data_IF_234161273520
#
_entry.id   IF_234161273520
#
_cell.length_a   1.000
_cell.length_b   1.000
_cell.length_c   1.000
_cell.angle_alpha   90.00
_cell.angle_beta   90.00
_cell.angle_gamma   90.00
#
_symmetry.space_group_name_H-M   'P 1'
#
loop_
_entity.id
_entity.type
_entity.pdbx_description
1 polymer ?
#
# COMPACT_ATOMS: atom_id res chain seq x y z
N UNK A 1 -19.15 34.63 8.30
CA UNK A 1 -18.38 33.36 7.50
C UNK A 1 -17.38 33.19 7.12
N UNK A 2 -16.21 32.69 7.87
CA UNK A 2 -14.52 32.10 7.46
C UNK A 2 -14.52 31.53 6.33
N UNK A 3 -13.90 31.86 5.46
CA UNK A 3 -13.56 30.99 4.23
C UNK A 3 -12.75 29.50 4.51
N UNK A 4 -12.87 28.89 3.68
CA UNK A 4 -12.93 26.93 3.71
C UNK A 4 -11.69 26.48 3.47
N UNK A 5 -11.24 25.95 4.99
CA UNK A 5 -10.45 24.86 4.56
C UNK A 5 -10.96 23.86 3.68
N UNK A 6 -9.82 23.05 2.89
CA UNK A 6 -10.16 21.91 1.66
C UNK A 6 -9.83 21.00 2.87
N UNK A 7 -10.93 20.26 3.34
CA UNK A 7 -10.61 19.45 4.38
C UNK A 7 -11.18 19.02 5.78
N UNK A 8 -12.42 20.19 6.26
CA UNK A 8 -12.59 20.51 7.29
C UNK A 8 -14.42 19.65 7.52
N UNK A 9 -14.33 18.72 8.10
CA UNK A 9 -16.09 18.35 8.21
C UNK A 9 -16.33 19.26 9.24
N UNK A 10 -18.30 20.18 8.93
CA UNK A 10 -18.74 21.13 9.79
C UNK A 10 -19.22 20.09 10.72
N UNK A 11 -19.26 20.24 12.20
CA UNK A 11 -19.87 19.93 13.19
C UNK A 11 -20.78 21.34 13.53
N UNK A 12 -22.41 20.83 13.55
CA UNK A 12 -23.60 21.94 13.92
C UNK A 12 -23.73 21.98 15.17
N UNK A 13 -23.86 23.51 16.02
CA UNK A 13 -23.77 23.70 17.28
C UNK A 13 -24.66 23.32 18.21
N UNK A 14 -25.90 22.50 17.61
CA UNK A 14 -26.36 21.55 18.59
C UNK A 14 -26.52 19.92 18.80
N UNK A 15 -25.20 20.11 18.03
CA UNK A 15 -24.75 18.29 18.07
C UNK A 15 -23.88 17.89 19.59
N UNK A 16 -24.37 16.57 20.04
CA UNK A 16 -24.19 15.88 21.07
C UNK A 16 -22.57 16.62 21.42
N UNK A 17 -21.93 16.50 22.27
CA UNK A 17 -20.59 17.09 22.66
C UNK A 17 -19.70 15.70 22.70
N UNK A 18 -20.45 14.34 22.78
CA UNK A 18 -19.28 13.41 22.52
C UNK A 18 -19.11 13.24 21.10
N UNK A 19 -20.12 13.73 20.58
CA UNK A 19 -20.08 13.92 18.89
C UNK A 19 -19.05 14.71 18.16
N UNK A 20 -19.18 16.18 18.61
CA UNK A 20 -18.32 17.00 18.28
C UNK A 20 -16.87 16.52 18.43
N UNK A 21 -16.44 15.85 20.39
CA UNK A 21 -15.46 15.51 20.06
C UNK A 21 -15.09 14.93 19.40
N UNK A 22 -15.46 13.70 18.92
CA UNK A 22 -15.64 12.45 18.51
C UNK A 22 -14.69 12.87 16.64
N UNK A 23 -15.36 13.70 16.28
CA UNK A 23 -15.35 14.11 15.25
C UNK A 23 -14.16 15.22 15.04
N UNK A 24 -14.21 15.88 15.34
CA UNK A 24 -12.45 16.48 15.95
C UNK A 24 -11.42 15.79 16.02
N UNK A 25 -11.42 14.81 17.17
CA UNK A 25 -10.39 13.56 17.27
C UNK A 25 -10.40 13.09 15.62
N UNK A 26 -11.26 12.45 14.88
CA UNK A 26 -11.49 11.42 13.85
C UNK A 26 -10.54 12.69 12.93
N UNK A 27 -10.55 13.65 12.93
CA UNK A 27 -10.36 15.00 11.85
C UNK A 27 -8.66 14.74 12.00
N UNK A 28 -8.27 14.58 13.47
CA UNK A 28 -6.62 15.06 13.55
C UNK A 28 -5.84 13.65 13.14
N UNK A 29 -6.64 12.89 13.50
CA UNK A 29 -5.73 11.53 13.21
C UNK A 29 -6.29 10.82 11.59
N UNK A 30 -7.57 11.47 11.21
CA UNK A 30 -7.36 10.77 9.54
C UNK A 30 -6.25 11.43 8.92
N UNK A 31 -5.10 11.50 8.64
CA UNK A 31 -4.26 11.49 7.62
C UNK A 31 -5.02 11.53 5.61
N UNK A 32 -4.20 12.57 5.24
CA UNK A 32 -4.54 11.61 3.78
C UNK A 32 -4.55 10.50 3.62
N UNK A 33 -3.43 9.53 3.89
CA UNK A 33 -3.16 8.07 3.85
C UNK A 33 -4.71 7.45 3.93
N UNK A 34 -5.70 7.62 4.49
CA UNK A 34 -6.64 6.78 5.04
C UNK A 34 -7.44 7.35 4.34
N UNK A 35 -8.07 6.24 3.04
CA UNK A 35 -9.12 6.46 2.28
C UNK A 35 -9.85 5.41 2.28
N UNK A 36 -11.07 4.76 1.34
CA UNK A 36 -12.04 4.20 1.17
C UNK A 36 -11.16 2.65 0.65
N UNK A 37 -10.41 2.88 -0.62
CA UNK A 37 -9.21 1.86 -1.09
C UNK A 37 -8.19 0.96 -0.54
N UNK A 38 -7.47 1.99 0.52
CA UNK A 38 -6.76 1.74 1.11
C UNK A 38 -6.74 0.36 2.53
N UNK A 39 -5.86 -1.07 1.82
CA UNK A 39 -6.31 -1.99 2.64
C UNK A 39 -5.48 -1.06 3.97
N UNK A 40 -4.22 -1.00 3.83
CA UNK A 40 -3.26 -0.57 5.24
C UNK A 40 -3.74 0.29 5.32
N UNK A 41 -4.57 1.38 5.30
CA UNK A 41 -4.78 2.84 5.93
C UNK A 41 -6.30 2.61 5.64
N UNK A 42 -7.16 1.74 6.34
CA UNK A 42 -8.51 2.04 5.66
C UNK A 42 -9.47 3.08 6.60
N UNK A 43 -9.74 4.25 5.64
CA UNK A 43 -10.90 5.25 6.65
C UNK A 43 -11.89 4.61 7.36
N UNK A 44 -12.50 3.30 6.96
CA UNK A 44 -13.67 2.79 7.45
C UNK A 44 -12.97 1.93 8.75
N UNK A 45 -11.82 2.07 9.17
CA UNK A 45 -11.45 1.82 10.73
C UNK A 45 -10.92 2.67 11.32
N UNK A 46 -10.85 3.91 10.70
CA UNK A 46 -10.82 5.07 11.89
C UNK A 46 -12.30 5.25 11.80
N UNK A 47 -13.35 5.45 10.93
CA UNK A 47 -14.81 5.97 11.25
C UNK A 47 -15.11 4.88 12.73
N UNK A 48 -14.97 3.51 12.34
CA UNK A 48 -15.62 2.07 13.34
C UNK A 48 -14.31 2.89 14.77
N UNK A 49 -13.19 3.44 14.91
CA UNK A 49 -12.30 3.73 15.99
C UNK A 49 -12.90 4.92 16.92
N UNK A 50 -13.14 6.16 15.96
CA UNK A 50 -13.45 6.84 16.71
C UNK A 50 -14.81 7.24 16.50
N UNK A 51 -15.99 6.99 15.51
CA UNK A 51 -17.20 7.30 15.77
C UNK A 51 -18.03 6.57 15.89
N UNK A 52 -17.90 5.15 15.87
CA UNK A 52 -19.35 4.03 16.11
C UNK A 52 -19.92 4.26 17.61
N UNK A 53 -18.92 4.72 18.49
CA UNK A 53 -19.11 4.46 20.02
C UNK A 53 -20.28 6.08 20.19
N UNK A 54 -19.54 7.01 20.45
CA UNK A 54 -19.83 8.51 20.31
C UNK A 54 -21.29 8.58 19.41
N UNK A 55 -21.64 7.84 18.55
CA UNK A 55 -22.82 7.74 17.65
C UNK A 55 -23.85 7.06 18.46
N UNK A 56 -23.41 6.13 18.60
CA UNK A 56 -24.50 4.89 19.43
C UNK A 56 -24.86 5.18 20.36
N UNK A 57 -24.10 6.01 21.04
CA UNK A 57 -24.63 6.86 22.65
C UNK A 57 -25.24 8.17 22.11
N UNK A 58 -25.32 8.73 21.40
CA UNK A 58 -26.03 10.27 20.97
C UNK A 58 -27.06 9.88 20.33
N UNK A 59 -27.32 8.71 20.22
CA UNK A 59 -28.23 8.07 19.46
C UNK A 59 -29.76 7.92 20.63
N UNK A 60 -28.36 7.12 21.58
CA UNK A 60 -29.57 6.31 22.53
C UNK A 60 -30.05 7.45 23.49
N UNK A 61 -29.04 8.49 23.61
CA UNK A 61 -30.04 9.73 24.61
C UNK A 61 -30.59 10.70 23.90
N UNK A 62 -30.61 10.36 22.80
CA UNK A 62 -32.17 11.25 21.64
C UNK A 62 -32.98 10.35 21.53
N UNK A 63 -32.86 9.30 22.18
CA UNK A 63 -34.14 7.89 22.10
C UNK A 63 -34.35 7.39 20.86
N UNK A 64 -33.41 7.64 19.81
CA UNK A 64 -32.93 6.87 18.66
C UNK A 64 -32.45 5.58 18.40
N UNK A 65 -31.87 5.06 19.10
CA UNK A 65 -31.03 4.04 19.08
C UNK A 65 -30.89 2.96 18.04
N UNK A 66 -32.05 2.95 17.05
CA UNK A 66 -32.55 1.67 16.11
C UNK A 66 -32.42 3.01 14.87
N UNK A 67 -31.90 4.18 14.80
CA UNK A 67 -32.13 5.27 13.81
C UNK A 67 -31.22 4.53 12.69
N UNK A 68 -30.29 4.50 13.20
CA UNK A 68 -28.97 3.52 11.86
C UNK A 68 -29.40 2.15 12.34
N UNK A 69 -29.41 1.33 11.54
CA UNK A 69 -29.77 0.02 11.03
C UNK A 69 -28.57 -0.45 11.48
N UNK A 70 -27.81 -0.65 12.79
CA UNK A 70 -26.15 -0.79 13.00
C UNK A 70 -25.44 0.36 13.31
N UNK A 71 -24.37 0.45 13.29
CA UNK A 71 -23.07 0.88 13.46
C UNK A 71 -23.05 2.26 12.53
N UNK A 72 -22.90 3.05 12.66
CA UNK A 72 -22.60 4.38 12.29
C UNK A 72 -21.53 4.33 11.11
N UNK A 73 -20.29 3.47 11.32
CA UNK A 73 -19.38 2.83 9.84
C UNK A 73 -20.27 2.20 9.24
N UNK A 74 -21.18 1.11 9.56
CA UNK A 74 -21.81 -0.06 8.77
C UNK A 74 -22.84 0.89 7.94
N UNK A 75 -23.43 1.71 8.55
CA UNK A 75 -24.82 2.03 7.88
C UNK A 75 -24.30 2.84 6.76
N UNK A 76 -22.85 3.79 6.71
CA UNK A 76 -21.88 4.94 5.96
C UNK A 76 -21.95 3.18 4.53
N UNK A 77 -20.85 2.35 5.25
CA UNK A 77 -20.78 1.38 4.33
C UNK A 77 -21.41 0.10 3.59
N UNK A 78 -22.92 0.31 4.11
CA UNK A 78 -24.06 -0.58 3.70
C UNK A 78 -24.28 -0.57 2.56
N UNK A 79 -24.43 -0.86 1.59
CA UNK A 79 -24.79 -0.78 0.32
C UNK A 79 -24.46 -2.04 -0.77
N UNK A 80 -24.53 -2.62 -1.66
CA UNK A 80 -24.71 -3.39 -2.83
C UNK A 80 -23.92 -2.59 -3.90
N UNK A 81 -24.25 -1.51 -3.97
CA UNK A 81 -23.81 -0.27 -4.65
C UNK A 81 -22.21 -0.48 -5.06
N UNK A 82 -21.75 -0.50 -5.88
CA UNK A 82 -20.34 -0.56 -6.60
C UNK A 82 -20.23 1.03 -7.29
N UNK A 83 -19.91 1.74 -6.49
CA UNK A 83 -19.25 2.93 -6.75
C UNK A 83 -19.51 4.73 -6.02
N UNK A 84 -18.56 5.10 -5.75
CA UNK A 84 -18.74 6.67 -4.90
C UNK A 84 -19.96 7.43 -5.11
N UNK A 85 -19.85 7.86 -7.21
CA UNK A 85 -21.53 7.90 -7.30
C UNK A 85 -22.93 7.28 -6.17
N UNK A 86 -23.13 6.27 -6.56
CA UNK A 86 -23.92 5.76 -6.24
C UNK A 86 -24.30 5.59 -4.35
N UNK A 87 -22.94 5.55 -3.47
CA UNK A 87 -23.03 5.47 -2.37
C UNK A 87 -23.45 7.12 -1.52
N UNK A 88 -23.17 8.05 -2.31
CA UNK A 88 -23.21 9.60 -2.11
C UNK A 88 -24.54 10.10 -2.69
N UNK A 89 -25.13 9.45 -3.50
CA UNK A 89 -26.94 9.16 -3.84
C UNK A 89 -27.65 8.84 -3.01
N UNK A 90 -27.38 7.54 -2.28
CA UNK A 90 -27.77 7.05 -1.66
C UNK A 90 -27.54 7.64 -0.38
N UNK A 91 -26.35 8.23 0.61
CA UNK A 91 -26.24 8.93 1.62
C UNK A 91 -27.30 10.60 1.48
N UNK A 92 -26.95 11.23 0.51
CA UNK A 92 -27.99 12.55 0.00
C UNK A 92 -29.45 12.20 0.11
N UNK A 93 -29.53 10.82 -0.08
CA UNK A 93 -31.60 10.43 0.13
C UNK A 93 -32.34 10.09 1.33
N UNK A 94 -31.15 9.17 2.30
CA UNK A 94 -31.39 9.09 2.97
C UNK A 94 -31.37 10.12 4.32
N UNK A 95 -30.17 10.18 4.33
CA UNK A 95 -30.04 12.22 4.92
C UNK A 95 -31.50 12.99 4.88
N UNK A 96 -31.59 13.21 3.61
CA UNK A 96 -33.19 13.83 3.25
C UNK A 96 -34.55 13.38 3.96
N UNK A 97 -34.42 12.17 3.57
CA UNK A 97 -35.64 11.54 4.43
C UNK A 97 -35.71 11.90 5.87
N UNK A 98 -34.30 11.52 6.65
CA UNK A 98 -34.07 11.16 7.73
C UNK A 98 -34.73 12.72 8.33
N UNK A 99 -34.02 13.66 7.53
CA UNK A 99 -34.35 15.35 8.23
C UNK A 99 -35.84 15.47 8.29
N UNK A 100 -36.53 15.22 7.16
CA UNK A 100 -37.88 15.20 6.55
C UNK A 100 -38.49 14.49 8.26
N UNK A 101 -38.72 13.23 8.73
CA UNK A 101 -38.91 12.40 9.28
C UNK A 101 -38.79 13.14 10.79
N UNK A 102 -37.87 14.13 10.72
CA UNK A 102 -37.85 14.17 12.36
C UNK A 102 -37.18 16.12 12.74
N UNK A 103 -37.93 16.69 11.39
CA UNK A 103 -37.88 18.03 11.88
C UNK A 103 -38.04 19.21 12.38
N UNK A 104 -38.97 18.30 13.84
CA UNK A 104 -39.04 19.39 14.89
C UNK A 104 -37.91 18.95 16.15
N UNK A 105 -37.17 18.00 16.05
CA UNK A 105 -35.85 17.73 16.93
C UNK A 105 -35.07 18.10 16.46
N UNK A 106 -34.57 19.40 17.00
CA UNK A 106 -33.28 20.25 16.57
C UNK A 106 -31.89 19.72 17.02
N UNK A 107 -32.06 19.12 18.33
CA UNK A 107 -30.67 17.94 18.66
C UNK A 107 -30.18 17.01 17.43
N UNK A 108 -31.52 16.28 17.72
CA UNK A 108 -31.11 14.91 16.35
C UNK A 108 -30.92 15.56 15.05
N UNK A 109 -31.31 16.70 14.41
CA UNK A 109 -31.34 17.43 13.39
C UNK A 109 -29.74 18.02 13.01
N UNK A 110 -29.40 18.72 14.17
CA UNK A 110 -27.65 18.93 13.85
C UNK A 110 -27.35 17.53 14.32
N UNK A 111 -27.46 16.83 14.99
CA UNK A 111 -26.43 15.27 14.72
C UNK A 111 -26.66 14.66 13.40
N UNK A 112 -27.76 14.55 12.80
CA UNK A 112 -28.13 14.16 11.63
C UNK A 112 -27.09 14.93 10.38
N UNK A 113 -27.24 16.11 10.34
CA UNK A 113 -26.23 16.96 9.72
C UNK A 113 -24.47 17.01 9.74
N UNK A 114 -24.70 16.57 11.17
CA UNK A 114 -23.21 16.48 11.29
C UNK A 114 -22.45 15.20 10.74
N UNK A 115 -23.47 14.07 10.92
CA UNK A 115 -23.03 12.82 10.27
C UNK A 115 -22.90 12.57 8.93
N UNK A 116 -24.21 13.49 8.28
CA UNK A 116 -23.92 13.95 6.54
C UNK A 116 -22.71 14.25 6.35
N UNK A 117 -22.11 15.07 6.85
CA UNK A 117 -20.81 15.93 6.46
C UNK A 117 -19.53 15.26 6.72
N UNK A 118 -19.36 14.11 8.23
CA UNK A 118 -18.44 13.22 7.90
C UNK A 118 -18.75 12.06 6.56
N UNK A 119 -19.85 11.51 6.45
CA UNK A 119 -19.85 10.65 5.74
C UNK A 119 -20.19 11.24 4.00
N UNK A 120 -19.87 12.77 4.32
CA UNK A 120 -19.58 13.43 2.42
C UNK A 120 -17.80 13.53 2.86
N UNK A 121 -17.40 13.94 3.91
CA UNK A 121 -15.76 13.71 3.82
C UNK A 121 -14.98 12.54 3.27
N UNK A 122 -15.70 11.14 4.09
CA UNK A 122 -15.48 9.80 4.20
C UNK A 122 -15.46 9.73 2.67
N UNK A 123 -16.79 9.34 2.21
CA UNK A 123 -16.96 9.37 0.69
C UNK A 123 -15.94 10.44 -0.39
N UNK A 124 -15.87 11.23 -0.08
CA UNK A 124 -15.13 11.84 -1.21
C UNK A 124 -13.85 12.24 -0.85
N UNK A 125 -13.19 10.96 0.15
CA UNK A 125 -12.16 11.09 0.49
C UNK A 125 -10.94 10.50 -0.35
N UNK A 126 -10.41 11.29 -1.60
CA UNK A 126 -9.15 10.71 -2.42
C UNK A 126 -7.91 10.73 -1.90
N UNK A 127 -7.33 10.05 -1.76
CA UNK A 127 -5.84 10.66 -1.66
C UNK A 127 -5.25 11.26 -2.68
N UNK A 128 -4.76 11.76 -1.56
CA UNK A 128 -3.76 12.98 -2.70
C UNK A 128 -2.90 12.32 -3.48
N UNK A 129 -3.11 12.72 -5.09
CA UNK A 129 -2.67 11.92 -6.14
C UNK A 129 -2.30 10.94 -6.40
N UNK A 130 -3.64 10.25 -6.44
CA UNK A 130 -3.22 9.03 -7.70
C UNK A 130 -2.70 9.78 -8.67
N UNK A 131 -1.51 9.76 -9.30
CA UNK A 131 -1.37 10.69 -10.69
C UNK A 131 -2.41 9.80 -11.71
N UNK A 132 -3.32 10.82 -12.23
CA UNK A 132 -4.45 10.77 -12.47
C UNK A 132 -4.31 9.57 -13.84
N UNK A 133 -4.09 8.33 -13.97
CA UNK A 133 -3.96 8.02 -15.18
C UNK A 133 -5.18 7.70 -15.70
N UNK A 134 -6.16 7.72 -16.82
CA UNK A 134 -7.14 6.97 -17.31
C UNK A 134 -7.15 5.77 -16.79
N UNK A 135 -8.29 4.78 -16.96
CA UNK A 135 -7.86 3.52 -16.73
C UNK A 135 -7.54 2.78 -17.85
N UNK A 136 -8.19 2.74 -19.05
CA UNK A 136 -7.62 2.54 -20.22
C UNK A 136 -6.06 2.57 -20.27
N UNK A 137 -5.29 3.92 -20.25
CA UNK A 137 -4.07 4.01 -20.57
C UNK A 137 -3.22 3.77 -18.64
N UNK A 138 -3.64 2.82 -17.80
CA UNK A 138 -3.22 2.81 -16.13
C UNK A 138 -2.49 1.79 -16.79
N UNK A 139 -2.15 0.56 -17.54
CA UNK A 139 -1.46 -0.45 -17.61
C UNK A 139 -0.31 0.61 -18.80
N UNK A 140 -0.81 1.52 -19.35
CA UNK A 140 0.60 2.04 -20.35
C UNK A 140 1.20 3.29 -19.72
N UNK A 141 0.64 3.88 -18.90
CA UNK A 141 1.54 5.40 -18.33
C UNK A 141 2.66 5.30 -17.57
N UNK A 142 1.96 3.83 -16.29
CA UNK A 142 2.87 3.47 -15.42
C UNK A 142 4.44 2.93 -15.74
N UNK A 143 4.48 2.71 -16.85
CA UNK A 143 5.37 1.64 -17.48
C UNK A 143 6.00 2.55 -18.81
N UNK A 144 5.05 3.44 -19.55
CA UNK A 144 5.59 4.33 -20.71
C UNK A 144 5.29 5.83 -20.18
N UNK A 145 6.63 6.05 -19.81
CA UNK A 145 6.62 7.58 -19.15
C UNK A 145 7.71 8.10 -20.02
N UNK A 146 7.55 9.42 -20.03
CA UNK A 146 8.55 9.86 -20.53
C UNK A 146 10.20 10.18 -19.52
N UNK A 147 9.88 9.95 -18.12
CA UNK A 147 10.87 9.92 -17.24
C UNK A 147 11.42 8.63 -16.83
N UNK A 148 12.81 8.22 -17.39
CA UNK A 148 13.44 6.88 -17.58
C UNK A 148 13.57 6.92 -15.90
N UNK A 149 14.08 5.55 -15.43
CA UNK A 149 14.64 5.45 -14.59
C UNK A 149 15.89 5.22 -13.89
N UNK A 150 16.48 5.74 -12.98
CA UNK A 150 17.95 5.96 -12.95
C UNK A 150 18.75 5.03 -12.51
N UNK A 151 18.00 3.58 -13.05
CA UNK A 151 18.30 2.18 -13.26
C UNK A 151 18.63 2.01 -15.00
N UNK A 152 18.07 3.17 -15.77
CA UNK A 152 17.93 3.20 -17.01
C UNK A 152 19.74 2.81 -17.52
N UNK A 153 19.98 2.40 -18.30
CA UNK A 153 19.20 1.41 -19.60
C UNK A 153 19.12 -0.03 -18.80
N UNK A 154 19.08 -0.31 -17.64
CA UNK A 154 18.41 -2.02 -16.66
C UNK A 154 17.63 -1.83 -16.28
N UNK A 155 17.09 -3.18 -16.28
CA UNK A 155 15.89 -3.34 -15.22
C UNK A 155 16.18 -3.26 -14.04
N UNK A 156 14.81 -2.82 -13.20
CA UNK A 156 14.84 -2.31 -11.57
C UNK A 156 14.80 -3.59 -10.74
N UNK A 157 14.48 -4.94 -11.30
CA UNK A 157 14.58 -6.01 -11.03
C UNK A 157 15.25 -6.93 -11.16
N UNK A 158 15.94 -6.80 -12.55
CA UNK A 158 17.04 -7.76 -12.56
C UNK A 158 18.19 -7.15 -13.74
N UNK A 159 19.57 -7.72 -13.84
CA UNK A 159 20.33 -7.08 -14.84
C UNK A 159 20.29 -6.85 -16.61
N UNK A 160 19.32 -7.12 -16.62
CA UNK A 160 18.68 -6.97 -18.51
C UNK A 160 18.55 -5.28 -18.43
N UNK A 161 18.62 -5.42 -19.92
CA UNK A 161 18.62 -4.51 -20.74
C UNK A 161 16.46 -4.14 -20.04
N UNK A 162 16.06 -2.94 -20.70
CA UNK A 162 15.13 -2.68 -20.33
C UNK A 162 14.49 -2.55 -21.66
N UNK A 163 13.21 -2.98 -21.90
CA UNK A 163 12.22 -2.69 -23.50
C UNK A 163 12.55 -1.45 -24.07
N UNK A 164 12.41 -0.53 -23.22
CA UNK A 164 13.12 0.96 -24.40
C UNK A 164 14.55 0.47 -24.45
N UNK A 165 15.31 0.29 -23.74
CA UNK A 165 16.74 -0.15 -24.18
C UNK A 165 16.88 -1.11 -25.12
N UNK A 166 16.58 -1.72 -25.45
CA UNK A 166 16.35 -2.91 -26.46
C UNK A 166 15.82 -2.08 -27.73
N UNK A 167 14.50 -1.38 -27.91
CA UNK A 167 14.23 -0.99 -28.58
C UNK A 167 14.91 0.18 -29.51
N UNK A 168 15.75 1.00 -28.42
CA UNK A 168 16.58 2.60 -29.08
C UNK A 168 17.73 2.02 -29.35
N UNK A 169 18.11 0.76 -28.92
CA UNK A 169 19.51 -0.03 -29.70
C UNK A 169 19.31 -0.26 -31.47
N UNK A 170 17.59 -0.61 -31.31
CA UNK A 170 16.69 -1.37 -32.73
C UNK A 170 17.86 -0.47 -34.08
N UNK A 171 18.23 -1.21 -35.36
CA UNK A 171 18.33 -0.50 -36.36
C UNK A 171 16.99 -0.48 -37.16
N UNK A 172 16.00 -1.34 -37.18
CA UNK A 172 14.95 -0.28 -37.84
C UNK A 172 14.69 1.08 -36.64
N UNK A 173 14.64 1.97 -37.69
CA UNK A 173 14.23 3.60 -37.84
C UNK A 173 12.65 3.84 -36.76
N UNK A 174 11.97 2.97 -37.36
CA UNK A 174 10.32 2.82 -37.35
C UNK A 174 9.94 2.40 -35.78
N UNK A 175 10.83 1.33 -35.66
CA UNK A 175 10.66 0.62 -34.35
C UNK A 175 11.63 1.57 -33.47
N UNK A 176 12.86 2.22 -33.74
CA UNK A 176 13.56 3.05 -32.43
C UNK A 176 12.59 3.99 -32.44
N UNK A 177 12.16 4.97 -33.38
CA UNK A 177 11.14 6.29 -33.13
C UNK A 177 9.70 5.72 -32.15
N UNK A 178 9.38 4.41 -31.45
CA UNK A 178 8.20 4.32 -31.10
C UNK A 178 8.85 3.95 -29.70
N UNK A 179 10.01 3.80 -29.29
CA UNK A 179 10.78 3.72 -27.93
C UNK A 179 10.18 4.09 -26.61
N UNK A 180 9.43 5.53 -27.09
CA UNK A 180 9.05 5.86 -25.65
C UNK A 180 7.71 4.79 -25.64
N UNK A 181 7.41 4.08 -26.23
CA UNK A 181 5.61 3.17 -26.03
C UNK A 181 6.57 1.79 -25.33
N UNK A 182 7.81 1.88 -24.77
CA UNK A 182 8.50 0.87 -24.17
C UNK A 182 8.32 1.17 -22.76
N UNK A 183 8.95 0.11 -22.39
CA UNK A 183 9.19 0.46 -20.01
C UNK A 183 10.61 0.65 -20.01
N UNK A 184 11.07 1.96 -19.72
CA UNK A 184 12.56 2.14 -19.57
C UNK A 184 12.67 1.78 -17.97
N UNK A 185 11.47 0.96 -17.57
CA UNK A 185 11.54 0.84 -15.70
C UNK A 185 12.11 -0.90 -15.62
N UNK A 186 11.47 -1.43 -17.03
CA UNK A 186 11.27 -3.37 -16.86
C UNK A 186 11.76 -4.18 -18.08
N UNK A 187 12.48 -4.99 -17.68
CA UNK A 187 12.42 -6.08 -19.18
C UNK A 187 11.53 -6.68 -19.78
N UNK A 188 11.53 -7.04 -20.92
CA UNK A 188 10.01 -8.16 -20.78
C UNK A 188 10.21 -9.51 -19.85
N UNK A 189 10.67 -10.19 -19.40
CA UNK A 189 10.51 -11.05 -18.21
C UNK A 189 10.04 -10.27 -17.31
N UNK A 190 9.80 -8.91 -16.64
CA UNK A 190 9.51 -8.64 -15.93
C UNK A 190 8.58 -7.37 -15.82
N UNK A 191 8.19 -7.45 -17.23
CA UNK A 191 6.75 -6.50 -17.50
C UNK A 191 5.29 -6.43 -16.66
N UNK A 192 5.39 -6.20 -15.75
CA UNK A 192 3.93 -5.76 -15.31
C UNK A 192 2.53 -5.99 -16.23
N UNK A 193 2.40 -5.27 -16.74
CA UNK A 193 1.42 -5.60 -17.81
C UNK A 193 1.18 -6.93 -18.59
N UNK A 194 2.21 -8.03 -18.58
CA UNK A 194 2.28 -9.07 -18.57
C UNK A 194 1.60 -10.24 -16.71
N UNK A 195 0.85 -10.67 -17.07
CA UNK A 195 0.02 -11.28 -15.58
C UNK A 195 1.31 -12.30 -15.91
N UNK A 196 1.38 -13.47 -16.78
CA UNK A 196 2.38 -14.66 -16.95
C UNK A 196 3.70 -13.71 -16.45
N UNK A 197 4.45 -12.87 -16.22
CA UNK A 197 5.87 -12.58 -16.31
C UNK A 197 6.11 -13.08 -14.71
N UNK A 198 7.56 -12.84 -15.02
CA UNK A 198 8.21 -13.18 -13.62
C UNK A 198 7.92 -11.57 -13.01
N UNK A 199 7.39 -11.01 -13.30
CA UNK A 199 7.38 -9.44 -11.88
C UNK A 199 7.07 -9.58 -10.75
N UNK A 200 5.55 -10.53 -10.60
CA UNK A 200 4.96 -10.48 -9.23
C UNK A 200 6.35 -11.40 -8.14
N UNK A 201 6.96 -12.49 -8.85
CA UNK A 201 7.75 -13.55 -8.01
C UNK A 201 8.96 -12.31 -7.55
N UNK A 202 9.73 -11.82 -8.60
CA UNK A 202 10.85 -10.96 -8.19
C UNK A 202 10.44 -9.97 -7.60
N UNK A 203 9.72 -9.01 -7.69
CA UNK A 203 9.36 -7.94 -7.25
C UNK A 203 9.68 -7.92 -5.62
N UNK A 204 9.24 -9.10 -4.80
CA UNK A 204 9.51 -9.05 -3.27
C UNK A 204 11.19 -8.92 -3.34
N UNK A 205 12.30 -9.26 -4.17
CA UNK A 205 13.57 -9.29 -4.01
C UNK A 205 14.16 -7.96 -4.25
N UNK A 206 12.99 -6.78 -5.39
CA UNK A 206 13.41 -5.49 -5.86
C UNK A 206 14.94 -5.16 -4.76
N UNK A 207 14.23 -4.80 -3.14
CA UNK A 207 15.40 -3.98 -2.96
C UNK A 207 16.06 -4.70 -2.36
N UNK A 208 16.02 -5.67 -2.04
CA UNK A 208 17.59 -6.48 -1.51
C UNK A 208 18.84 -6.72 -3.06
N UNK A 209 17.91 -6.57 -3.62
CA UNK A 209 18.72 -6.54 -5.57
C UNK A 209 19.40 -4.77 -5.50
N UNK A 210 18.74 -4.05 -5.42
CA UNK A 210 19.16 -2.56 -5.74
C UNK A 210 20.15 -2.58 -4.33
N UNK A 211 20.19 -2.83 -2.89
CA UNK A 211 21.31 -2.87 -2.22
C UNK A 211 22.10 -3.75 -2.31
N UNK A 212 22.08 -4.83 -2.74
CA UNK A 212 23.20 -6.12 -3.45
C UNK A 212 24.29 -5.16 -4.72
N UNK A 213 23.39 -4.65 -5.56
CA UNK A 213 24.32 -3.65 -6.29
C UNK A 213 25.18 -2.48 -5.94
N UNK A 214 24.36 -1.68 -4.90
CA UNK A 214 25.26 -0.73 -4.14
C UNK A 214 26.21 -1.50 -3.48
N UNK A 215 26.25 -2.84 -2.98
CA UNK A 215 27.32 -3.37 -1.91
C UNK A 215 28.35 -3.70 -3.43
N UNK A 216 27.84 -4.33 -4.34
CA UNK A 216 29.20 -4.67 -5.37
C UNK A 216 29.81 -3.16 -6.11
N UNK A 217 29.31 -2.39 -6.15
CA UNK A 217 29.59 -1.27 -6.58
C UNK A 217 30.58 -0.33 -5.36
N UNK A 218 30.20 -0.90 -3.68
CA UNK A 218 31.44 -0.43 -3.38
C UNK A 218 32.42 -1.71 -3.22
N UNK A 219 32.34 -2.52 -3.56
CA UNK A 219 33.73 -3.76 -3.70
C UNK A 219 34.27 -3.69 -4.74
N UNK A 220 33.77 -2.95 -5.95
CA UNK A 220 34.68 -2.47 -7.56
C UNK A 220 35.34 -1.43 -6.73
N UNK A 221 34.73 0.10 -5.90
CA UNK A 221 35.68 1.26 -5.55
C UNK A 221 36.49 0.77 -4.45
N UNK A 222 36.74 -0.18 -3.84
CA UNK A 222 37.94 -0.71 -2.95
C UNK A 222 38.76 -1.42 -3.17
N UNK A 223 38.50 -1.99 -4.55
CA UNK A 223 39.04 -3.05 -5.61
C UNK A 223 39.13 -4.47 -4.68
N UNK A 224 38.31 -4.71 -3.99
CA UNK A 224 37.85 -5.60 -3.38
C UNK A 224 37.23 -6.80 -4.29
N UNK A 225 37.46 -8.14 -3.88
CA UNK A 225 37.09 -9.61 -4.63
C UNK A 225 35.49 -9.39 -4.54
N UNK A 226 34.94 -9.80 -5.75
CA UNK A 226 35.39 -11.00 -6.44
C UNK A 226 35.72 -9.88 -7.45
N UNK A 227 36.44 -8.13 -7.80
CA UNK A 227 36.61 -7.19 -8.75
C UNK A 227 38.14 -7.01 -8.77
N UNK A 228 38.30 -8.04 -9.68
CA UNK A 228 40.29 -7.64 -9.52
C UNK A 228 40.65 -6.25 -10.84
N UNK A 229 39.09 -6.42 -11.74
CA UNK A 229 39.37 -5.37 -13.18
C UNK A 229 37.89 -4.46 -12.75
N UNK A 230 37.46 -2.97 -13.33
CA UNK A 230 36.43 -2.20 -13.35
C UNK A 230 36.01 -2.89 -13.83
N UNK A 231 34.36 -3.59 -13.68
CA UNK A 231 33.93 -3.95 -14.21
C UNK A 231 32.43 -3.24 -15.14
N UNK A 232 31.76 -3.94 -16.04
CA UNK A 232 30.87 -3.09 -16.81
C UNK A 232 29.59 -2.96 -15.82
N UNK A 233 28.57 -2.03 -16.04
CA UNK A 233 27.39 -2.38 -15.26
C UNK A 233 26.47 -3.62 -15.19
N UNK A 234 26.51 -3.75 -16.10
CA UNK A 234 25.68 -5.17 -16.76
C UNK A 234 26.16 -6.36 -15.93
N UNK A 235 27.68 -6.44 -15.43
CA UNK A 235 28.24 -7.45 -14.67
C UNK A 235 27.90 -7.40 -13.39
N UNK A 236 28.17 -6.39 -12.82
CA UNK A 236 27.95 -5.57 -11.51
C UNK A 236 26.62 -6.20 -11.26
N UNK A 237 25.39 -5.70 -12.00
CA UNK A 237 24.20 -6.04 -11.83
C UNK A 237 23.66 -7.08 -11.62
N UNK A 238 24.30 -8.30 -12.83
CA UNK A 238 24.59 -9.94 -12.67
C UNK A 238 24.80 -10.62 -11.71
N UNK A 239 25.75 -9.93 -10.84
CA UNK A 239 26.12 -10.88 -9.83
C UNK A 239 25.60 -10.34 -8.75
N UNK A 240 25.22 -9.40 -8.58
CA UNK A 240 24.13 -8.51 -7.63
C UNK A 240 22.87 -9.37 -7.48
N UNK A 241 21.78 -9.64 -9.02
CA UNK A 241 20.90 -10.88 -9.28
C UNK A 241 21.22 -11.44 -8.64
N UNK A 242 22.31 -12.55 -8.81
CA UNK A 242 22.49 -13.82 -8.14
C UNK A 242 22.25 -13.97 -6.79
N UNK A 243 23.22 -12.91 -6.17
CA UNK A 243 23.07 -13.47 -4.73
C UNK A 243 21.81 -12.99 -3.92
N UNK A 244 21.24 -11.19 -4.74
CA UNK A 244 19.76 -10.98 -4.11
C UNK A 244 19.10 -12.16 -4.00
N UNK A 245 18.85 -13.23 -4.71
CA UNK A 245 18.14 -14.64 -4.89
C UNK A 245 18.39 -15.80 -4.30
N UNK A 246 19.91 -15.90 -4.32
CA UNK A 246 20.52 -16.50 -2.76
C UNK A 246 19.79 -16.09 -1.59
N UNK A 247 18.91 -17.08 -0.76
CA UNK A 247 18.20 -17.00 -0.19
C UNK A 247 19.33 -16.48 1.15
N UNK A 248 19.11 -15.96 2.17
CA UNK A 248 19.79 -15.13 3.03
C UNK A 248 20.34 -16.50 4.14
N UNK A 249 21.38 -17.14 4.35
CA UNK A 249 21.19 -18.48 5.28
C UNK A 249 20.05 -17.37 6.25
N UNK A 250 19.31 -18.57 6.29
CA UNK A 250 18.28 -19.13 7.13
C UNK A 250 18.37 -19.02 8.23
N UNK A 251 18.28 -18.95 9.73
CA UNK A 251 18.41 -19.30 10.86
C UNK A 251 18.49 -20.72 10.51
N UNK A 252 17.54 -21.60 10.12
CA UNK A 252 17.58 -22.80 10.01
C UNK A 252 18.91 -23.77 9.17
N UNK A 253 19.52 -22.73 8.45
CA UNK A 253 20.70 -23.06 7.84
C UNK A 253 21.62 -22.77 8.59
N UNK A 254 21.62 -22.11 9.69
CA UNK A 254 22.96 -21.44 10.46
C UNK A 254 22.74 -22.89 11.52
N UNK A 255 21.82 -23.37 11.82
CA UNK A 255 21.27 -24.32 13.09
C UNK A 255 22.33 -25.50 12.51
N UNK A 256 21.57 -26.07 11.41
CA UNK A 256 22.25 -27.10 10.14
C UNK A 256 23.91 -26.89 10.06
N UNK A 257 24.14 -25.84 10.03
CA UNK A 257 26.03 -25.93 9.69
C UNK A 257 26.69 -26.21 11.64
N UNK A 258 26.01 -25.90 12.33
CA UNK A 258 26.47 -25.73 13.84
C UNK A 258 26.29 -27.40 14.19
N UNK A 259 25.23 -28.00 13.51
CA UNK A 259 25.15 -29.46 13.92
C UNK A 259 26.15 -30.18 13.11
N UNK A 260 26.12 -29.71 11.56
CA UNK A 260 27.23 -30.63 10.97
C UNK A 260 28.69 -30.34 11.86
N UNK A 261 29.12 -29.31 12.28
CA UNK A 261 30.02 -28.94 13.23
C UNK A 261 30.18 -30.27 14.56
N UNK A 262 29.18 -30.50 14.68
CA UNK A 262 29.10 -31.34 15.95
C UNK A 262 28.51 -31.11 17.18
N UNK A 263 28.10 -29.89 16.85
CA UNK A 263 27.02 -28.93 18.31
C UNK A 263 26.03 -29.67 18.47
N UNK A 264 26.03 -29.90 19.97
CA UNK A 264 25.16 -30.97 20.36
C UNK A 264 23.35 -29.62 20.46
N UNK A 265 22.49 -30.43 20.17
CA UNK A 265 20.86 -30.07 20.23
C UNK A 265 20.85 -28.62 21.00
N UNK A 266 21.62 -28.86 22.53
CA UNK A 266 21.65 -27.96 23.86
C UNK A 266 22.00 -26.92 23.34
N UNK A 267 23.21 -27.09 23.19
CA UNK A 267 24.24 -25.79 22.67
C UNK A 267 23.77 -24.91 21.51
N UNK A 268 23.42 -25.65 20.70
CA UNK A 268 22.28 -25.04 19.72
C UNK A 268 21.22 -24.06 20.10
N UNK A 269 20.47 -24.65 20.88
CA UNK A 269 19.31 -24.25 21.38
C UNK A 269 19.98 -22.92 22.54
N UNK A 270 20.57 -22.87 22.85
CA UNK A 270 21.30 -22.08 24.16
C UNK A 270 21.83 -20.46 23.07
N UNK A 271 22.66 -21.24 22.28
CA UNK A 271 23.08 -20.25 21.22
C UNK A 271 22.50 -19.21 20.20
N UNK A 272 21.00 -20.25 20.21
CA UNK A 272 20.49 -19.61 18.93
C UNK A 272 18.68 -18.91 20.26
N UNK A 273 18.98 -19.04 21.59
CA UNK A 273 17.78 -18.71 22.01
C UNK A 273 16.16 -18.86 21.59
N UNK A 274 16.14 -20.57 21.20
CA UNK A 274 15.45 -21.40 20.69
C UNK A 274 14.94 -22.84 21.45
N UNK A 275 14.06 -22.99 21.71
CA UNK A 275 13.71 -24.20 22.66
C UNK A 275 14.31 -26.03 21.22
N UNK A 276 14.81 -26.72 22.56
CA UNK A 276 15.40 -27.92 21.85
C UNK A 276 14.34 -28.40 20.68
N UNK A 277 13.27 -28.12 20.67
CA UNK A 277 12.28 -28.91 20.30
C UNK A 277 12.17 -28.07 18.77
N UNK A 278 12.64 -26.58 18.72
CA UNK A 278 12.63 -26.36 17.52
C UNK A 278 13.78 -26.37 16.47
N UNK A 279 14.69 -26.72 17.16
CA UNK A 279 16.18 -27.47 16.96
C UNK A 279 15.90 -28.62 16.04
N UNK A 280 15.40 -29.76 17.03
CA UNK A 280 15.10 -31.02 16.21
C UNK A 280 13.80 -30.62 15.00
N UNK A 281 12.67 -29.75 15.00
CA UNK A 281 12.23 -29.61 13.93
C UNK A 281 12.81 -29.27 12.70
N UNK A 282 14.19 -28.10 13.55
CA UNK A 282 15.03 -27.72 11.85
C UNK A 282 15.88 -29.15 11.31
N UNK A 283 16.37 -29.88 12.23
CA UNK A 283 16.82 -30.98 11.48
C UNK A 283 16.20 -31.96 11.37
N UNK A 284 15.08 -32.33 11.78
CA UNK A 284 14.23 -33.61 10.77
C UNK A 284 13.61 -33.24 9.74
N UNK A 285 13.11 -32.03 9.46
CA UNK A 285 12.23 -31.88 8.22
C UNK A 285 12.75 -31.61 7.05
N UNK A 286 13.47 -32.12 6.13
CA UNK A 286 13.98 -32.88 5.29
C UNK A 286 15.12 -33.97 5.19
N UNK A 287 14.33 -35.13 5.61
CA UNK A 287 14.84 -36.17 4.75
C UNK A 287 13.82 -36.69 4.44
#
# INVERSE_FOLDING_TARGET
MAPKGKNQIVVWDDCPEAVRAAVAEFEQVCTPSYTMASRRYSIWSKVREYLDASVAQALDDLGQPKLLDGPFSRWLEMGRERGERERVGRLRTAHKALLRQHRHDLRLMALLETLYEVGMFVLLRRSRQSVGVKATKAAEAVNHGRKVSSDYPFCELCWRKTMRAVVEASEDGKRRGNAWKFSGRFCTEHNPSDPTSRYRVDHRYRQRFQDEVKRQWELVRRLEAPWEQVPDEAAVRMQAFILARVPERTRADEIREMAQLGASRREISERFGVSRQAVYKVLVKNI
#
